data_IF_953932974336
#
_entry.id   IF_953932974336
#
_cell.length_a   1.000
_cell.length_b   1.000
_cell.length_c   1.000
_cell.angle_alpha   90.00
_cell.angle_beta   90.00
_cell.angle_gamma   90.00
#
_symmetry.space_group_name_H-M   'P 1'
#
loop_
_entity.id
_entity.type
_entity.pdbx_description
1 polymer ?
#
# COMPACT_ATOMS: atom_id res chain seq x y z
N UNK A 1 17.38 21.59 24.58
CA UNK A 1 17.80 20.52 24.44
C UNK A 1 16.95 20.51 22.94
N UNK A 2 17.33 20.26 21.79
CA UNK A 2 16.26 19.95 20.61
C UNK A 2 16.05 18.84 20.35
N UNK A 3 15.02 18.05 20.29
CA UNK A 3 14.68 16.90 20.75
C UNK A 3 15.04 15.91 18.99
N UNK A 4 15.59 15.80 18.87
CA UNK A 4 16.44 14.96 17.61
C UNK A 4 14.94 14.31 16.93
N UNK A 5 14.17 14.16 15.64
CA UNK A 5 12.32 13.28 15.61
C UNK A 5 13.42 12.14 14.67
N UNK A 6 12.95 10.90 15.33
CA UNK A 6 13.96 9.66 14.74
C UNK A 6 13.03 9.50 13.62
N UNK A 7 13.46 9.22 12.37
CA UNK A 7 12.47 8.09 11.18
C UNK A 7 12.30 7.04 11.35
N UNK A 8 12.50 6.24 12.15
CA UNK A 8 12.03 4.60 12.78
C UNK A 8 10.57 5.11 13.41
N UNK A 9 10.67 6.04 14.65
CA UNK A 9 9.37 6.23 15.12
C UNK A 9 8.14 6.59 14.25
N UNK A 10 8.64 7.40 13.19
CA UNK A 10 7.71 8.11 12.20
C UNK A 10 7.12 7.07 11.39
N UNK A 11 8.02 5.82 10.56
CA UNK A 11 7.77 4.60 10.35
C UNK A 11 6.86 3.61 11.31
N UNK A 12 6.88 3.63 12.53
CA UNK A 12 6.59 3.08 13.38
C UNK A 12 5.36 3.52 13.28
N UNK A 13 4.78 4.66 13.72
CA UNK A 13 3.69 4.88 13.42
C UNK A 13 2.68 5.15 12.08
N UNK A 14 3.25 5.15 11.29
CA UNK A 14 2.77 5.31 9.86
C UNK A 14 2.08 3.49 9.79
N UNK A 15 3.27 2.87 10.17
CA UNK A 15 2.62 1.23 9.84
C UNK A 15 1.53 0.96 11.22
N UNK A 16 1.70 1.20 12.34
CA UNK A 16 0.53 1.06 12.91
C UNK A 16 -0.74 1.82 12.85
N UNK A 17 -0.48 2.94 12.10
CA UNK A 17 -1.97 3.71 11.60
C UNK A 17 -2.18 2.81 10.72
N UNK A 18 -1.39 2.60 9.32
CA UNK A 18 -2.30 1.64 8.61
C UNK A 18 -2.57 0.77 8.80
N UNK A 19 -2.14 -0.23 9.96
CA UNK A 19 -3.23 -1.82 10.14
C UNK A 19 -4.38 -1.38 10.84
N UNK A 20 -4.42 -0.14 11.78
CA UNK A 20 -5.45 0.03 13.19
C UNK A 20 -6.38 0.68 11.95
N UNK A 21 -5.62 1.58 10.56
CA UNK A 21 -7.18 2.16 9.34
C UNK A 21 -7.85 0.84 8.91
N UNK A 22 -7.02 -0.50 8.75
CA UNK A 22 -7.51 -1.63 7.62
C UNK A 22 -8.09 -2.30 8.70
N UNK A 23 -7.76 -2.69 9.53
CA UNK A 23 -8.77 -3.55 10.89
C UNK A 23 -10.34 -3.23 11.25
N UNK A 24 -9.90 -1.56 11.69
CA UNK A 24 -11.23 -0.97 12.17
C UNK A 24 -12.25 0.23 11.57
N UNK A 25 -11.24 0.62 10.57
CA UNK A 25 -11.27 1.73 9.67
C UNK A 25 -10.89 3.17 9.96
N UNK A 26 -10.56 4.10 9.42
CA UNK A 26 -10.31 5.82 9.86
C UNK A 26 -11.02 6.57 10.75
N UNK A 27 -12.50 6.07 11.10
CA UNK A 27 -13.15 7.51 11.87
C UNK A 27 -13.10 6.31 13.19
N UNK A 28 -13.82 4.83 13.36
CA UNK A 28 -13.49 4.52 14.31
C UNK A 28 -11.82 4.07 14.76
N UNK A 29 -10.81 4.83 14.42
CA UNK A 29 -9.30 5.11 15.06
C UNK A 29 -8.79 6.31 15.61
N UNK A 30 -8.57 6.67 16.66
CA UNK A 30 -7.92 8.14 17.53
C UNK A 30 -6.58 8.05 17.45
N UNK A 31 -6.05 9.23 17.26
CA UNK A 31 -4.49 9.64 16.98
C UNK A 31 -3.65 8.87 18.83
N UNK A 32 -4.54 8.78 19.61
CA UNK A 32 -3.99 8.01 20.88
C UNK A 32 -3.76 6.95 21.03
N UNK A 33 -4.97 5.91 20.24
CA UNK A 33 -4.91 4.77 20.20
C UNK A 33 -3.82 4.23 19.38
N UNK A 34 -3.58 4.85 18.28
CA UNK A 34 -2.07 4.43 17.22
C UNK A 34 -0.77 5.07 18.51
N UNK A 35 -1.10 5.67 18.96
CA UNK A 35 0.16 6.11 20.08
C UNK A 35 0.46 5.26 20.92
N UNK A 36 -0.88 4.29 21.52
CA UNK A 36 -0.95 3.59 22.88
C UNK A 36 -0.46 2.17 21.82
N UNK A 37 -1.07 1.90 20.92
CA UNK A 37 -0.61 0.71 19.97
C UNK A 37 1.05 0.90 19.65
N UNK A 38 1.56 1.98 19.42
CA UNK A 38 2.86 1.82 19.02
C UNK A 38 3.53 1.81 20.20
N UNK A 39 3.56 2.41 21.62
CA UNK A 39 4.07 1.69 22.63
C UNK A 39 4.69 3.50 22.88
N UNK A 40 3.80 4.47 23.22
CA UNK A 40 4.23 5.89 23.15
C UNK A 40 2.74 6.83 23.51
N UNK A 41 3.31 8.10 24.41
CA UNK A 41 2.34 8.26 24.41
C UNK A 41 1.93 9.31 23.73
N UNK A 42 0.53 9.79 23.52
CA UNK A 42 -0.25 10.45 22.48
C UNK A 42 0.35 12.18 22.01
N UNK A 43 1.13 12.75 23.56
CA UNK A 43 1.88 14.07 22.49
C UNK A 43 3.30 13.32 22.12
N UNK A 44 3.44 12.35 21.89
CA UNK A 44 4.95 12.26 20.88
C UNK A 44 4.38 11.65 19.60
N UNK A 45 3.36 11.14 19.49
CA UNK A 45 2.72 11.72 17.83
C UNK A 45 3.05 13.03 17.36
N UNK A 46 2.04 14.03 17.89
CA UNK A 46 1.58 15.13 17.45
C UNK A 46 3.10 15.95 17.20
N UNK A 47 4.35 15.26 17.88
CA UNK A 47 5.52 15.72 17.02
C UNK A 47 6.19 15.48 15.32
N UNK A 48 4.73 14.64 15.34
CA UNK A 48 5.40 13.95 13.73
C UNK A 48 4.37 14.24 13.00
N UNK A 49 3.24 14.56 13.53
CA UNK A 49 2.07 14.45 12.71
C UNK A 49 0.96 15.92 13.76
N UNK A 50 0.48 16.49 12.92
CA UNK A 50 0.02 18.16 13.49
C UNK A 50 -1.30 17.57 13.79
N UNK A 51 -1.84 16.85 12.69
CA UNK A 51 -3.39 16.45 12.58
C UNK A 51 -3.55 14.98 12.20
N UNK A 52 -4.54 14.43 13.08
CA UNK A 52 -5.25 13.01 12.00
C UNK A 52 -5.12 13.33 10.55
N UNK A 53 -5.39 14.16 10.17
CA UNK A 53 -5.50 14.11 8.48
C UNK A 53 -4.34 14.12 8.25
N UNK A 54 -3.19 14.76 8.32
CA UNK A 54 -1.80 14.66 8.19
C UNK A 54 -1.46 13.48 8.12
N UNK A 55 -1.67 12.45 9.17
CA UNK A 55 -1.20 11.15 9.14
C UNK A 55 -1.89 10.37 7.82
N UNK A 56 -3.15 10.71 7.89
CA UNK A 56 -3.88 9.68 7.07
C UNK A 56 -3.47 10.01 5.98
N UNK A 57 -3.11 11.43 5.36
CA UNK A 57 -2.11 11.62 4.25
C UNK A 57 -1.19 11.02 3.76
N UNK A 58 -0.20 10.87 5.00
CA UNK A 58 1.13 10.04 4.99
C UNK A 58 1.19 8.88 4.96
N UNK A 59 0.05 8.08 5.26
CA UNK A 59 -0.24 6.85 5.06
C UNK A 59 -0.43 6.41 3.48
N UNK A 60 -1.89 7.37 3.43
CA UNK A 60 -2.00 6.99 1.58
C UNK A 60 -0.63 7.17 0.97
N UNK A 61 -0.02 8.17 1.12
CA UNK A 61 1.37 8.54 -0.03
C UNK A 61 1.99 7.31 0.56
N UNK A 62 2.38 6.93 1.58
CA UNK A 62 3.49 5.80 1.76
C UNK A 62 2.68 4.67 0.97
N UNK A 63 1.10 4.03 0.90
CA UNK A 63 0.72 3.26 -0.04
C UNK A 63 0.86 3.34 -1.60
N UNK A 64 0.76 4.14 -1.73
CA UNK A 64 0.96 4.88 -3.25
C UNK A 64 2.43 4.93 -4.00
N UNK A 65 2.82 5.00 -2.99
CA UNK A 65 4.54 4.71 -3.26
C UNK A 65 5.12 3.56 -3.28
N UNK A 66 4.32 2.81 -2.10
CA UNK A 66 4.71 1.07 -2.29
C UNK A 66 4.27 0.67 -3.76
N UNK A 67 3.08 0.91 -3.89
CA UNK A 67 1.99 1.05 -4.96
C UNK A 67 3.60 0.92 -6.60
N UNK A 68 3.63 2.47 -6.60
CA UNK A 68 4.80 2.72 -7.91
C UNK A 68 5.41 2.36 -7.53
N UNK A 69 6.30 1.75 -6.70
CA UNK A 69 7.66 0.90 -6.72
C UNK A 69 7.24 -0.21 -7.45
N UNK A 70 6.44 -1.17 -6.90
CA UNK A 70 6.22 -2.43 -7.43
C UNK A 70 5.47 -2.52 -8.45
N UNK A 71 5.03 -1.67 -9.14
CA UNK A 71 4.38 -1.48 -10.88
C UNK A 71 5.61 -1.05 -11.11
N UNK A 72 6.51 -0.28 -11.12
CA UNK A 72 8.26 0.32 -11.82
C UNK A 72 8.32 -0.77 -11.82
N UNK A 73 8.90 -1.66 -10.92
CA UNK A 73 9.81 -2.96 -10.73
C UNK A 73 9.42 -3.81 -11.57
N UNK A 74 8.29 -4.05 -12.47
CA UNK A 74 7.72 -4.77 -13.44
C UNK A 74 7.29 -4.24 -15.12
N UNK A 75 7.94 -2.96 -15.14
CA UNK A 75 7.81 -1.99 -16.34
C UNK A 75 9.65 -2.17 -17.43
N UNK A 76 9.26 -2.71 -18.25
CA UNK A 76 10.62 -2.87 -19.14
C UNK A 76 10.59 -1.94 -20.05
N UNK A 77 12.03 -1.28 -20.49
CA UNK A 77 12.08 0.06 -21.61
C UNK A 77 11.89 -1.00 -22.69
N UNK A 78 11.73 -1.84 -22.54
CA UNK A 78 11.79 -2.97 -24.28
C UNK A 78 10.06 -3.10 -24.65
N UNK A 79 9.28 -2.40 -23.94
CA UNK A 79 7.94 -2.73 -23.90
C UNK A 79 7.11 -1.72 -24.75
N UNK A 80 6.12 -1.91 -25.31
CA UNK A 80 5.64 -0.73 -25.64
C UNK A 80 4.13 -0.07 -25.17
N UNK A 81 4.13 1.29 -25.59
CA UNK A 81 3.08 1.65 -24.63
C UNK A 81 1.81 0.74 -24.01
N UNK A 82 1.25 -0.37 -25.19
CA UNK A 82 0.05 -1.14 -24.68
C UNK A 82 0.62 -2.17 -23.66
N UNK A 83 1.55 -2.77 -23.89
CA UNK A 83 2.23 -3.90 -22.73
C UNK A 83 2.37 -2.93 -21.20
N UNK A 84 3.39 -2.05 -21.05
CA UNK A 84 3.09 -1.02 -19.90
C UNK A 84 1.88 -0.75 -19.28
N UNK A 85 0.85 -0.29 -20.53
CA UNK A 85 -0.95 -0.27 -19.30
C UNK A 85 -1.38 -1.33 -19.05
N UNK A 86 -1.38 -2.62 -20.01
CA UNK A 86 -1.48 -3.69 -19.30
C UNK A 86 -1.10 -3.44 -18.37
N UNK A 87 0.02 -4.22 -18.22
CA UNK A 87 1.26 -4.13 -17.03
C UNK A 87 0.73 -3.27 -15.95
N UNK A 88 0.41 -2.14 -16.10
CA UNK A 88 0.33 -0.80 -15.31
C UNK A 88 -1.58 -1.21 -14.58
N UNK A 89 -2.44 -1.53 -15.61
CA UNK A 89 -3.30 -1.79 -15.52
C UNK A 89 -3.96 -3.19 -14.40
N UNK A 90 -3.27 -4.45 -14.73
CA UNK A 90 -2.96 -5.66 -14.57
C UNK A 90 -2.65 -5.95 -12.85
N UNK A 91 -1.74 -5.31 -12.55
CA UNK A 91 -1.12 -5.17 -11.20
C UNK A 91 -1.71 -4.01 -9.97
N UNK A 92 -2.22 -3.26 -10.99
CA UNK A 92 -2.90 -2.18 -9.86
C UNK A 92 -4.01 -2.90 -9.36
N UNK A 93 -4.67 -3.61 -9.86
CA UNK A 93 -6.22 -4.15 -9.93
C UNK A 93 -5.67 -5.68 -8.48
N UNK A 94 -4.26 -5.88 -9.72
CA UNK A 94 -3.84 -7.14 -8.38
C UNK A 94 -3.23 -6.57 -6.93
N UNK A 95 -3.14 -5.48 -6.83
CA UNK A 95 -2.99 -5.00 -5.51
C UNK A 95 -4.13 -4.60 -4.65
N UNK A 96 -4.83 -3.96 -4.99
CA UNK A 96 -6.24 -3.97 -4.50
C UNK A 96 -7.31 -5.23 -3.90
N UNK A 97 -7.03 -6.52 -4.85
CA UNK A 97 -7.73 -7.49 -4.33
C UNK A 97 -6.80 -8.09 -3.39
N UNK A 98 -5.33 -8.01 -3.09
CA UNK A 98 -4.62 -8.49 -2.46
C UNK A 98 -4.63 -7.70 -0.62
N UNK A 99 -4.55 -6.23 -0.97
CA UNK A 99 -4.56 -5.73 0.66
C UNK A 99 -6.39 -5.81 1.55
N UNK A 100 -7.56 -6.52 0.65
CA UNK A 100 -8.06 -7.39 1.69
C UNK A 100 -8.08 -8.33 2.33
N UNK A 101 -6.69 -9.55 1.83
CA UNK A 101 -5.97 -10.46 2.48
C UNK A 101 -4.83 -10.63 3.08
N UNK A 102 -4.22 -9.79 3.59
CA UNK A 102 -3.03 -9.75 4.77
C UNK A 102 -2.29 -8.39 4.78
N UNK A 103 -2.85 -7.98 5.98
CA UNK A 103 -1.89 -7.19 6.91
C UNK A 103 -0.63 -7.45 7.13
N UNK A 104 0.42 -6.62 7.15
CA UNK A 104 1.75 -6.95 7.21
C UNK A 104 1.88 -7.12 8.54
N UNK A 105 3.11 -7.93 9.07
CA UNK A 105 3.26 -8.60 10.69
C UNK A 105 4.25 -7.50 10.65
N UNK A 106 4.20 -7.30 12.41
CA UNK A 106 5.08 -5.39 12.50
C UNK A 106 6.73 -5.94 12.28
N UNK A 107 7.10 -5.09 11.01
CA UNK A 107 8.29 -5.07 10.71
C UNK A 107 8.70 -5.42 9.19
N UNK A 108 7.85 -5.16 8.99
CA UNK A 108 7.54 -6.17 7.23
C UNK A 108 7.67 -4.63 6.89
N UNK A 109 7.63 -3.66 5.63
CA UNK A 109 7.46 -3.10 4.74
C UNK A 109 6.65 -3.38 4.40
N UNK A 110 5.36 -2.56 3.65
CA UNK A 110 4.60 -2.96 2.93
C UNK A 110 4.53 -3.14 1.17
N UNK A 111 6.12 -2.78 0.85
CA UNK A 111 6.53 -3.79 -0.66
C UNK A 111 7.16 -4.92 -0.37
N UNK A 112 7.38 -4.96 0.96
CA UNK A 112 8.09 -6.53 0.86
C UNK A 112 7.01 -8.05 1.07
N UNK A 113 5.96 -7.71 1.75
CA UNK A 113 4.70 -8.05 1.78
C UNK A 113 4.05 -8.81 0.81
N UNK A 114 4.05 -8.14 -0.18
CA UNK A 114 3.59 -8.21 -1.56
C UNK A 114 4.39 -9.39 -2.12
N UNK A 115 5.47 -9.83 -2.06
CA UNK A 115 6.43 -10.46 -2.80
C UNK A 115 6.67 -11.97 -2.33
N UNK A 116 5.90 -12.15 -1.00
CA UNK A 116 6.16 -13.98 -0.91
C UNK A 116 5.59 -14.93 -1.55
N UNK A 117 4.42 -14.98 -1.68
CA UNK A 117 3.25 -15.39 -2.40
C UNK A 117 2.67 -16.00 -3.59
N UNK A 118 3.36 -15.39 -4.81
CA UNK A 118 2.88 -16.11 -6.36
C UNK A 118 4.20 -16.73 -6.90
N UNK A 119 4.04 -17.89 -6.78
CA UNK A 119 5.23 -18.77 -7.56
C UNK A 119 4.78 -18.63 -9.05
N UNK A 120 6.57 -18.63 -9.93
CA UNK A 120 6.05 -18.64 -11.44
C UNK A 120 4.63 -18.90 -12.11
N UNK A 121 4.17 -20.13 -11.74
CA UNK A 121 3.20 -21.08 -12.30
C UNK A 121 1.68 -20.17 -12.00
N UNK A 122 1.06 -19.99 -11.27
CA UNK A 122 0.08 -18.88 -11.29
C UNK A 122 0.03 -17.58 -11.67
N UNK A 123 1.10 -17.16 -12.35
CA UNK A 123 0.95 -16.07 -12.99
C UNK A 123 0.88 -16.14 -14.53
N UNK A 124 0.67 -17.29 -15.08
CA UNK A 124 0.59 -17.30 -16.80
C UNK A 124 -0.53 -17.45 -16.60
N UNK A 125 -1.35 -18.18 -15.67
CA UNK A 125 -3.06 -18.64 -15.93
C UNK A 125 -4.10 -17.37 -15.65
N UNK A 126 -3.57 -16.04 -15.14
CA UNK A 126 -4.41 -15.26 -14.04
C UNK A 126 -4.42 -14.08 -15.39
N UNK A 127 -3.16 -14.11 -15.66
CA UNK A 127 -2.92 -12.66 -17.08
C UNK A 127 -3.86 -13.06 -18.33
N UNK A 128 -4.04 -14.26 -18.72
CA UNK A 128 -5.53 -15.12 -19.60
C UNK A 128 -6.61 -14.85 -19.05
N UNK A 129 -6.52 -14.37 -17.75
CA UNK A 129 -8.13 -14.79 -17.23
C UNK A 129 -8.53 -13.31 -17.22
N UNK A 130 -7.61 -12.19 -17.00
CA UNK A 130 -8.56 -10.81 -16.65
C UNK A 130 -8.41 -10.18 -17.80
N UNK A 131 -7.42 -10.66 -19.13
CA UNK A 131 -7.37 -10.41 -20.59
C UNK A 131 -8.83 -10.61 -21.10
N UNK A 132 -8.89 -12.14 -20.80
CA UNK A 132 -10.37 -12.14 -21.58
C UNK A 132 -11.77 -12.10 -21.16
N UNK A 133 -11.78 -11.31 -19.93
CA UNK A 133 -12.56 -10.49 -19.61
C UNK A 133 -12.46 -9.12 -19.82
N UNK A 134 -11.44 -8.47 -19.78
CA UNK A 134 -11.09 -6.76 -20.41
C UNK A 134 -12.11 -6.39 -21.32
N UNK A 135 -11.72 -7.74 -22.15
CA UNK A 135 -11.80 -7.72 -23.58
C UNK A 135 -13.78 -7.61 -23.93
N UNK A 136 -14.35 -8.14 -23.12
CA UNK A 136 -15.54 -8.08 -22.55
C UNK A 136 -16.42 -7.39 -22.65
N UNK A 137 -15.51 -6.94 -21.58
CA UNK A 137 -16.32 -5.58 -20.56
C UNK A 137 -16.11 -3.96 -21.23
N UNK A 138 -14.85 -3.86 -22.30
CA UNK A 138 -14.57 -2.53 -22.89
C UNK A 138 -16.03 -2.20 -23.84
N UNK A 139 -16.63 -1.17 -23.44
CA UNK A 139 -17.80 -0.34 -25.10
C UNK A 139 -16.47 -0.47 -26.09
N UNK A 140 -16.64 -0.79 -27.63
CA UNK A 140 -16.58 -0.67 -28.39
C UNK A 140 -16.23 1.00 -28.85
N UNK A 141 -15.01 1.70 -28.38
CA UNK A 141 -15.42 3.28 -28.68
C UNK A 141 -15.30 3.14 -30.49
N UNK A 142 -16.28 3.63 -30.52
CA UNK A 142 -16.54 3.74 -32.25
C UNK A 142 -15.89 5.16 -32.57
#
# INVERSE_FOLDING_TARGET
MVRELSLAKRDLFLQTALRMFAEKGIQNTSTADIASKAGTAAGTLFLYFHTKQDLINEVALQISRDEAEYVIDRLDQTMTAREMLEVIWSESIRCCSLIRMHLPSPGTPVSRVFCRRLSSSKRANFSRFTMRQSRRDWPRVA
#
